data_IF_512434344510
#
_entry.id   IF_512434344510
#
_cell.length_a   1.000
_cell.length_b   1.000
_cell.length_c   1.000
_cell.angle_alpha   90.00
_cell.angle_beta   90.00
_cell.angle_gamma   90.00
#
_symmetry.space_group_name_H-M   'P 1'
#
loop_
_entity.id
_entity.type
_entity.pdbx_description
1 polymer ?
#
# COMPACT_ATOMS: atom_id res chain seq x y z
N UNK A 1 17.52 -2.24 -15.90
CA UNK A 1 16.80 -2.84 -14.64
C UNK A 1 15.31 -3.27 -14.69
N UNK A 2 14.98 -4.57 -14.61
CA UNK A 2 13.87 -4.52 -15.22
C UNK A 2 12.95 -4.15 -13.69
N UNK A 3 11.83 -3.95 -13.74
CA UNK A 3 11.00 -3.40 -12.73
C UNK A 3 10.05 -5.07 -12.56
N UNK A 4 10.12 -5.29 -11.14
CA UNK A 4 9.01 -6.42 -10.44
C UNK A 4 8.51 -6.29 -10.32
N UNK A 5 7.07 -7.03 -10.71
CA UNK A 5 6.00 -6.12 -10.34
C UNK A 5 4.90 -7.44 -9.60
N UNK A 6 4.95 -7.09 -8.16
CA UNK A 6 4.16 -8.27 -7.04
C UNK A 6 2.73 -8.19 -6.68
N UNK A 7 1.93 -9.16 -6.91
CA UNK A 7 0.70 -9.67 -6.74
C UNK A 7 0.59 -8.97 -4.92
N UNK A 8 -0.09 -8.45 -4.16
CA UNK A 8 -0.21 -8.52 -2.86
C UNK A 8 -1.53 -8.82 -2.38
N UNK A 9 -2.02 -9.51 -2.02
CA UNK A 9 -3.21 -9.80 -1.06
C UNK A 9 -3.17 -9.60 0.53
N UNK A 10 -4.16 -8.32 0.64
CA UNK A 10 -4.29 -8.15 1.88
C UNK A 10 -5.46 -8.75 2.82
N UNK A 11 -5.58 -9.61 3.76
CA UNK A 11 -7.29 -9.94 4.36
C UNK A 11 -7.17 -8.88 5.45
N UNK A 12 -7.93 -8.49 5.40
CA UNK A 12 -9.34 -7.28 6.17
C UNK A 12 -9.12 -8.33 7.67
N UNK A 13 -8.61 -7.72 8.70
CA UNK A 13 -8.52 -8.47 10.10
C UNK A 13 -9.96 -8.56 10.63
N UNK A 14 -10.33 -9.66 11.44
CA UNK A 14 -11.36 -10.33 12.50
C UNK A 14 -12.20 -8.79 12.91
N UNK A 15 -11.96 -7.56 12.69
CA UNK A 15 -12.62 -6.60 13.77
C UNK A 15 -13.34 -6.43 13.06
N UNK A 16 -14.84 -6.99 13.01
CA UNK A 16 -15.86 -6.86 12.19
C UNK A 16 -16.59 -5.16 11.80
N UNK A 17 -16.08 -4.58 11.42
CA UNK A 17 -16.66 -3.55 10.46
C UNK A 17 -15.20 -2.47 10.17
N UNK A 18 -15.90 -2.44 8.59
CA UNK A 18 -14.99 -1.55 7.55
C UNK A 18 -13.16 -0.62 8.07
N UNK A 19 -12.28 -1.90 8.63
CA UNK A 19 -11.12 -1.59 8.64
C UNK A 19 -10.16 -1.78 7.89
N UNK A 20 -9.33 -0.36 8.02
CA UNK A 20 -8.33 0.20 6.57
C UNK A 20 -7.31 -0.93 6.34
N UNK A 21 -6.66 -1.36 5.59
CA UNK A 21 -5.64 -2.28 5.39
C UNK A 21 -4.32 -1.51 6.19
N UNK A 22 -4.47 -0.20 6.67
CA UNK A 22 -2.97 0.24 7.57
C UNK A 22 -1.82 0.79 6.25
N UNK A 23 -2.52 1.54 5.14
CA UNK A 23 -1.40 1.54 4.82
C UNK A 23 -1.84 3.56 3.78
N UNK A 24 -0.95 4.20 3.67
CA UNK A 24 -1.40 5.39 2.91
C UNK A 24 -0.94 6.09 1.40
N UNK A 25 -1.38 6.33 0.64
CA UNK A 25 -0.61 6.40 -0.69
C UNK A 25 -0.79 8.17 -0.77
N UNK A 26 0.40 8.15 -1.59
CA UNK A 26 0.82 10.02 -2.00
C UNK A 26 0.16 9.63 -3.62
N UNK A 27 -0.69 10.35 -3.45
CA UNK A 27 -1.05 10.96 -5.03
C UNK A 27 -0.33 11.43 -5.92
N UNK A 28 0.63 10.73 -6.72
CA UNK A 28 1.08 11.42 -7.97
C UNK A 28 0.10 12.17 -8.74
N UNK A 29 -0.26 13.31 -8.03
CA UNK A 29 -1.37 14.24 -9.17
C UNK A 29 -0.29 14.28 -10.46
N UNK A 30 -1.01 14.03 -11.73
CA UNK A 30 -0.13 13.42 -13.11
C UNK A 30 0.22 14.97 -13.61
N UNK A 31 1.28 15.83 -13.31
CA UNK A 31 1.71 16.80 -13.28
C UNK A 31 3.31 16.62 -13.22
N UNK A 32 3.76 16.81 -14.71
CA UNK A 32 5.24 16.96 -14.95
C UNK A 32 6.27 15.63 -15.06
N UNK A 33 5.13 14.40 -15.92
CA UNK A 33 5.70 13.42 -16.56
C UNK A 33 6.53 12.68 -16.10
N UNK A 34 5.63 12.03 -14.60
CA UNK A 34 5.92 10.96 -14.10
C UNK A 34 4.64 9.87 -14.10
N UNK A 35 4.74 8.53 -14.30
CA UNK A 35 3.64 7.53 -14.40
C UNK A 35 3.13 8.06 -12.77
N UNK A 36 1.43 7.73 -13.18
CA UNK A 36 0.61 8.05 -12.59
C UNK A 36 0.40 6.88 -11.46
N UNK A 37 1.81 6.65 -10.33
CA UNK A 37 2.33 5.37 -9.64
C UNK A 37 1.84 6.30 -8.52
N UNK A 38 0.50 5.50 -7.75
CA UNK A 38 0.75 5.56 -5.94
C UNK A 38 1.61 5.03 -5.52
N UNK A 39 2.34 6.28 -4.36
CA UNK A 39 3.50 5.37 -3.95
C UNK A 39 3.12 5.42 -2.49
N UNK A 40 3.05 4.22 -2.04
CA UNK A 40 2.80 3.47 -0.24
C UNK A 40 3.64 4.95 0.03
N UNK A 41 3.68 5.79 1.44
CA UNK A 41 4.38 6.52 2.26
C UNK A 41 4.49 6.36 3.55
N UNK A 42 3.34 5.69 3.96
CA UNK A 42 3.07 5.43 5.31
C UNK A 42 2.36 4.29 5.69
N UNK A 43 2.98 3.17 6.66
CA UNK A 43 1.81 2.01 7.19
C UNK A 43 2.14 1.60 8.49
N UNK A 44 0.97 2.09 9.06
CA UNK A 44 0.52 1.82 10.23
C UNK A 44 1.11 -0.09 11.10
N UNK A 45 1.28 0.19 12.05
CA UNK A 45 1.77 -0.79 12.73
C UNK A 45 0.88 -1.86 13.38
N UNK A 46 0.97 -3.03 13.10
CA UNK A 46 0.16 -3.71 13.74
C UNK A 46 -1.28 -3.89 12.57
N UNK A 47 -0.92 -3.35 11.24
CA UNK A 47 -1.89 -3.22 9.99
C UNK A 47 -1.98 -4.84 9.50
N UNK A 48 -2.88 -4.95 9.05
CA UNK A 48 -3.00 -6.67 7.87
C UNK A 48 -1.59 -5.86 6.54
N UNK A 49 -1.19 -4.57 6.33
CA UNK A 49 -0.29 -4.07 5.37
C UNK A 49 0.88 -4.50 5.97
N UNK A 50 1.42 -4.00 7.18
CA UNK A 50 2.56 -4.57 8.32
C UNK A 50 2.51 -6.10 8.57
N UNK A 51 1.73 -6.32 8.69
CA UNK A 51 1.82 -8.15 8.61
C UNK A 51 2.11 -8.59 7.87
N UNK A 52 1.90 -8.32 6.42
CA UNK A 52 1.83 -8.48 4.89
C UNK A 52 3.75 -9.32 5.04
N UNK A 53 4.55 -8.24 5.11
CA UNK A 53 5.90 -8.14 5.34
C UNK A 53 6.39 -8.18 3.38
N UNK A 54 5.12 -7.87 2.64
CA UNK A 54 5.87 -7.98 1.39
C UNK A 54 4.98 -6.52 0.76
N UNK A 55 4.68 -5.38 1.41
CA UNK A 55 4.70 -4.22 1.24
C UNK A 55 5.70 -2.88 2.16
N UNK A 56 6.47 -2.48 1.54
CA UNK A 56 6.78 -1.65 2.36
C UNK A 56 6.62 -0.12 1.36
N UNK A 57 7.08 1.18 3.04
CA UNK A 57 7.18 2.46 2.38
C UNK A 57 8.51 3.38 2.41
#
# INVERSE_FOLDING_TARGET
>A
MAEEELLVTLCRGDSGSGGSFGFSLLGASASAGLPAAHVIYDIVENSPAARSGKINA
#
